data_IF_386321674996
#
_entry.id   IF_386321674996
#
_cell.length_a   1.000
_cell.length_b   1.000
_cell.length_c   1.000
_cell.angle_alpha   90.00
_cell.angle_beta   90.00
_cell.angle_gamma   90.00
#
_symmetry.space_group_name_H-M   'P 1'
#
loop_
_entity.id
_entity.type
_entity.pdbx_description
1 polymer ?
#
# COMPACT_ATOMS: atom_id res chain seq x y z
N UNK A 1 11.08 7.51 -8.57
CA UNK A 1 10.47 8.23 -7.58
C UNK A 1 11.63 7.91 -6.24
N UNK A 2 12.22 9.35 -5.79
CA UNK A 2 12.66 9.03 -4.46
C UNK A 2 12.24 9.64 -3.40
N UNK A 3 11.84 8.96 -2.65
CA UNK A 3 11.47 9.31 -0.75
C UNK A 3 12.32 9.98 -0.25
N UNK A 4 12.09 10.83 0.49
CA UNK A 4 13.23 11.14 1.71
C UNK A 4 12.33 11.28 2.66
N UNK A 5 12.49 10.43 3.98
CA UNK A 5 11.41 10.46 5.05
C UNK A 5 11.87 10.02 6.09
N UNK A 6 11.66 10.88 7.10
CA UNK A 6 12.09 10.90 8.79
C UNK A 6 10.62 10.38 9.14
N UNK A 7 11.15 9.43 10.15
CA UNK A 7 10.02 8.83 11.00
C UNK A 7 10.01 9.18 12.90
N UNK A 8 8.79 9.49 13.12
CA UNK A 8 9.46 9.38 14.87
C UNK A 8 8.18 8.45 15.50
N UNK A 9 8.03 7.82 16.38
CA UNK A 9 7.29 6.52 17.09
C UNK A 9 6.07 8.00 18.01
N UNK A 10 5.62 8.24 17.90
CA UNK A 10 4.48 8.37 18.53
C UNK A 10 3.80 7.48 19.82
N UNK A 11 3.07 6.49 19.65
CA UNK A 11 2.86 5.50 20.26
C UNK A 11 2.80 4.12 20.29
N UNK A 12 2.78 2.90 20.65
CA UNK A 12 2.64 1.60 19.76
C UNK A 12 1.87 1.18 18.87
N UNK A 13 2.48 1.06 17.82
CA UNK A 13 2.26 0.97 16.23
C UNK A 13 1.59 1.91 15.54
N UNK A 14 2.03 3.36 16.18
CA UNK A 14 1.66 4.32 15.26
C UNK A 14 3.10 5.30 14.87
N UNK A 15 3.30 5.97 14.12
CA UNK A 15 4.32 6.62 13.94
C UNK A 15 3.77 8.04 12.36
N UNK A 16 4.79 9.17 13.24
CA UNK A 16 4.45 10.33 12.17
C UNK A 16 5.54 10.11 11.18
N UNK A 17 5.12 10.37 9.92
CA UNK A 17 6.14 10.61 8.78
C UNK A 17 6.31 11.90 8.18
N UNK A 18 7.65 12.70 8.16
CA UNK A 18 7.48 13.83 7.40
C UNK A 18 8.40 13.76 6.10
N UNK A 19 8.29 14.07 4.74
CA UNK A 19 9.18 14.20 3.90
C UNK A 19 8.81 14.68 2.53
N UNK A 20 9.62 13.92 1.52
CA UNK A 20 8.99 14.51 0.24
C UNK A 20 9.05 13.18 -0.68
N UNK A 21 7.93 13.81 -1.82
CA UNK A 21 8.39 12.70 -3.37
C UNK A 21 8.52 13.69 -3.96
N UNK A 22 9.64 12.95 -4.64
CA UNK A 22 9.91 13.67 -6.14
C UNK A 22 9.51 12.66 -7.16
N UNK A 23 8.37 13.50 -8.19
CA UNK A 23 7.44 13.34 -8.96
C UNK A 23 8.51 13.82 -10.77
N UNK A 24 7.86 13.78 -11.75
CA UNK A 24 7.67 14.30 -12.97
C UNK A 24 7.54 15.94 -13.16
N UNK A 25 6.48 16.55 -12.04
CA UNK A 25 5.97 17.46 -11.37
C UNK A 25 6.23 18.34 -10.57
N UNK A 26 7.91 17.65 -9.70
CA UNK A 26 8.76 18.18 -8.68
C UNK A 26 8.57 17.34 -7.51
N UNK A 27 9.36 18.39 -6.08
CA UNK A 27 9.19 17.64 -5.28
C UNK A 27 8.00 18.03 -4.50
N UNK A 28 7.77 17.26 -4.09
CA UNK A 28 6.27 17.05 -2.90
C UNK A 28 6.46 17.21 -1.60
N UNK A 29 6.87 18.21 -1.03
CA UNK A 29 6.54 17.84 0.87
C UNK A 29 5.59 17.40 1.09
N UNK A 30 5.37 16.20 2.50
CA UNK A 30 4.44 15.69 2.61
C UNK A 30 4.80 15.11 4.06
N UNK A 31 3.68 14.91 4.81
CA UNK A 31 3.19 14.13 5.97
C UNK A 31 2.72 13.19 6.12
N UNK A 32 3.13 12.10 6.51
CA UNK A 32 2.26 10.78 7.23
C UNK A 32 1.20 10.53 8.21
N UNK A 33 0.55 9.75 8.27
CA UNK A 33 0.72 9.10 9.92
C UNK A 33 0.85 7.22 9.07
N UNK A 34 1.29 6.66 9.81
CA UNK A 34 1.71 4.92 9.87
C UNK A 34 1.00 4.31 10.87
N UNK A 35 0.12 3.82 10.88
CA UNK A 35 -0.56 2.52 11.56
C UNK A 35 0.10 1.16 11.53
N UNK A 36 0.32 0.56 11.96
CA UNK A 36 1.04 -1.02 11.81
C UNK A 36 0.50 -1.77 13.17
N UNK A 37 -0.10 -2.74 13.06
CA UNK A 37 -0.19 -4.17 13.71
C UNK A 37 0.08 -4.90 12.93
N UNK A 38 1.12 -5.94 13.59
CA UNK A 38 1.21 -7.24 13.12
C UNK A 38 1.23 -8.24 13.91
N UNK A 39 1.39 -9.25 13.53
CA UNK A 39 1.11 -10.56 14.48
C UNK A 39 1.19 -11.61 13.31
N UNK A 40 1.86 -12.97 13.98
CA UNK A 40 1.97 -14.13 13.29
C UNK A 40 0.88 -14.06 12.14
N UNK A 41 -0.55 -13.62 12.22
CA UNK A 41 -1.35 -14.37 11.58
C UNK A 41 -1.94 -13.17 10.78
N UNK A 42 -1.50 -11.62 10.99
CA UNK A 42 -1.91 -10.57 10.52
C UNK A 42 -1.13 -9.55 10.08
N UNK A 43 -1.06 -8.80 8.59
CA UNK A 43 -0.68 -7.54 9.17
C UNK A 43 -1.29 -6.67 8.50
N UNK A 44 -1.63 -5.70 9.27
CA UNK A 44 -2.83 -4.58 8.47
C UNK A 44 -1.34 -3.18 8.80
N UNK A 45 -1.97 -2.10 7.62
CA UNK A 45 -1.17 -0.83 7.50
C UNK A 45 -1.69 -0.09 7.08
N UNK A 46 -2.00 0.90 7.94
CA UNK A 46 -2.84 2.02 6.87
C UNK A 46 -1.79 3.63 7.33
N UNK A 47 -1.53 3.84 6.33
CA UNK A 47 -1.03 4.94 6.12
C UNK A 47 -1.25 5.99 5.03
N UNK A 48 -2.48 7.04 6.10
CA UNK A 48 -3.00 8.87 5.02
C UNK A 48 -1.68 9.16 5.20
N UNK A 49 -1.63 10.21 4.18
CA UNK A 49 -0.71 10.78 4.00
C UNK A 49 -1.09 12.30 3.08
N UNK A 50 -0.71 13.60 3.45
CA UNK A 50 -0.70 14.86 2.56
C UNK A 50 0.42 15.45 2.11
N UNK A 51 0.42 15.61 1.35
CA UNK A 51 1.00 16.92 0.62
C UNK A 51 1.26 18.04 1.08
N UNK A 52 1.98 19.17 1.54
CA UNK A 52 2.16 19.92 1.81
C UNK A 52 2.41 21.35 0.89
N UNK A 53 2.20 21.05 -0.43
CA UNK A 53 2.55 22.34 -1.55
C UNK A 53 0.94 22.74 -1.74
N UNK A 54 0.87 23.73 -2.52
CA UNK A 54 -0.39 24.60 -3.15
C UNK A 54 -1.49 23.72 -3.71
N UNK A 55 -0.86 22.86 -4.62
CA UNK A 55 -1.39 21.37 -5.39
C UNK A 55 -1.43 20.42 -4.19
N UNK A 56 -2.17 20.38 -3.05
CA UNK A 56 -2.04 19.54 -2.16
C UNK A 56 -2.62 18.34 -2.39
N UNK A 57 -2.25 16.83 -2.69
CA UNK A 57 -2.82 15.76 -2.83
C UNK A 57 -3.19 14.88 -1.19
N UNK A 58 -4.12 14.66 -0.82
CA UNK A 58 -4.50 13.27 -0.03
C UNK A 58 -4.30 12.32 -0.51
N UNK A 59 -3.69 11.28 0.19
CA UNK A 59 -3.42 9.79 -0.49
C UNK A 59 -3.85 8.79 1.00
N UNK A 60 -4.67 8.20 0.61
CA UNK A 60 -4.84 7.16 1.66
C UNK A 60 -4.35 5.69 0.96
N UNK A 61 -3.28 5.10 1.79
CA UNK A 61 -2.74 4.14 1.78
C UNK A 61 -3.05 2.91 2.42
N UNK A 62 -3.41 1.55 1.93
CA UNK A 62 -3.32 0.55 3.21
C UNK A 62 -3.30 -0.88 2.87
N UNK A 63 -2.81 -1.69 3.93
CA UNK A 63 -2.56 -3.35 3.48
C UNK A 63 -3.44 -3.79 4.53
N UNK A 64 -4.01 -4.86 4.28
CA UNK A 64 -4.65 -6.23 5.16
C UNK A 64 -4.17 -7.80 4.51
N UNK A 65 -3.50 -8.42 5.04
CA UNK A 65 -2.23 -9.70 4.63
C UNK A 65 -3.11 -10.67 6.19
N UNK A 66 -3.86 -11.45 5.82
CA UNK A 66 -3.81 -12.91 6.53
C UNK A 66 -3.18 -13.97 6.08
N UNK A 67 -2.42 -14.41 6.95
CA UNK A 67 -1.60 -15.79 7.35
C UNK A 67 -1.52 -16.61 7.77
N UNK A 68 -2.78 -17.04 7.75
CA UNK A 68 -3.17 -18.31 9.10
C UNK A 68 -2.07 -19.48 8.97
N UNK A 69 -1.57 -20.06 10.25
CA UNK A 69 -0.70 -21.55 9.73
C UNK A 69 -1.98 -22.41 9.55
N UNK A 70 -2.05 -23.83 8.52
CA UNK A 70 -2.39 -24.08 7.92
C UNK A 70 -1.97 -25.67 8.76
N UNK A 71 -0.61 -25.98 8.96
CA UNK A 71 -0.01 -26.82 9.77
C UNK A 71 1.47 -26.44 9.22
N UNK A 72 2.54 -27.41 10.39
CA UNK A 72 3.73 -27.14 9.97
C UNK A 72 4.69 -26.90 9.17
N UNK A 73 3.75 -27.09 7.78
CA UNK A 73 4.48 -27.01 6.27
C UNK A 73 3.95 -26.06 5.58
N UNK A 74 2.72 -25.55 5.79
CA UNK A 74 1.84 -24.64 5.10
C UNK A 74 1.43 -23.92 5.69
N UNK A 75 0.87 -21.97 5.51
CA UNK A 75 0.39 -21.38 5.80
C UNK A 75 -0.49 -20.51 4.18
N UNK A 76 -1.81 -20.36 4.97
CA UNK A 76 -2.98 -19.55 4.06
C UNK A 76 -1.84 -18.32 3.64
N UNK A 77 -2.34 -18.06 2.50
CA UNK A 77 -2.23 -16.57 2.33
C UNK A 77 -3.22 -15.69 1.55
N UNK A 78 -3.23 -14.19 2.01
CA UNK A 78 -4.21 -13.37 1.24
C UNK A 78 -3.47 -12.19 1.75
N UNK A 79 -4.08 -11.45 1.14
CA UNK A 79 -3.69 -10.02 1.02
C UNK A 79 -4.66 -8.88 -0.02
N UNK A 80 -4.95 -8.02 0.78
CA UNK A 80 -5.56 -6.83 -0.26
C UNK A 80 -4.68 -5.51 -0.09
N UNK A 81 -4.11 -4.81 -1.21
CA UNK A 81 -3.68 -3.50 -0.58
C UNK A 81 -4.67 -2.66 -1.67
N UNK A 82 -4.64 -1.77 -1.03
CA UNK A 82 -5.17 -0.06 -2.12
C UNK A 82 -4.24 1.16 -1.76
N UNK A 83 -4.33 2.07 -2.40
CA UNK A 83 -4.31 3.40 -2.79
C UNK A 83 -5.62 4.12 -3.27
N UNK A 84 -5.72 5.17 -2.41
CA UNK A 84 -7.13 5.96 -3.29
C UNK A 84 -6.14 8.00 -2.97
N UNK A 85 -5.65 8.51 -4.24
CA UNK A 85 -5.17 9.79 -4.19
C UNK A 85 -6.20 10.39 -4.66
N UNK A 86 -6.51 11.50 -4.12
CA UNK A 86 -6.86 12.61 -4.13
C UNK A 86 -6.47 14.23 -4.39
N UNK A 87 -6.63 14.74 -5.64
CA UNK A 87 -6.46 16.28 -6.06
C UNK A 87 -6.84 17.26 -5.05
N UNK A 88 -6.26 17.99 -4.02
CA UNK A 88 -7.17 19.12 -3.46
C UNK A 88 -7.30 20.52 -4.32
N UNK A 89 -6.83 20.23 -5.14
CA UNK A 89 -6.74 21.33 -6.05
C UNK A 89 -7.50 21.67 -7.07
N UNK A 90 -8.01 20.46 -7.41
CA UNK A 90 -8.85 20.42 -8.97
C UNK A 90 -10.31 19.23 -8.14
N UNK A 91 -10.13 19.10 -6.96
CA UNK A 91 -11.32 18.32 -6.96
C UNK A 91 -11.42 17.24 -7.44
N UNK A 92 -10.02 16.52 -7.79
CA UNK A 92 -10.70 15.55 -8.96
C UNK A 92 -9.99 14.30 -8.50
N UNK A 93 -9.91 13.17 -8.72
CA UNK A 93 -9.78 11.58 -8.60
C UNK A 93 -8.19 11.26 -9.60
N UNK A 94 -7.53 11.45 -9.12
CA UNK A 94 -6.04 11.51 -9.56
C UNK A 94 -5.26 9.68 -10.16
N UNK A 95 -5.03 8.98 -8.78
CA UNK A 95 -5.03 7.64 -9.30
C UNK A 95 -5.18 6.71 -7.82
N UNK A 96 -6.81 5.52 -8.16
CA UNK A 96 -6.63 4.80 -7.66
C UNK A 96 -6.32 3.49 -7.75
N UNK A 97 -5.18 2.26 -6.70
CA UNK A 97 -5.55 0.76 -7.31
C UNK A 97 -6.05 -0.09 -6.12
N UNK A 98 -6.57 -1.00 -6.68
CA UNK A 98 -6.71 -2.16 -5.52
C UNK A 98 -5.82 -3.76 -6.14
N UNK A 99 -4.82 -4.40 -5.26
CA UNK A 99 -4.14 -5.67 -5.36
C UNK A 99 -4.55 -6.64 -4.94
N UNK A 100 -5.20 -7.76 -4.86
CA UNK A 100 -5.87 -8.56 -3.91
C UNK A 100 -4.93 -9.66 -4.38
N UNK A 101 -4.57 -10.45 -3.13
CA UNK A 101 -3.58 -11.76 -3.25
C UNK A 101 -4.56 -13.10 -2.87
N UNK A 102 -4.04 -14.29 -2.86
CA UNK A 102 -4.97 -15.43 -2.37
C UNK A 102 -4.23 -16.53 -3.04
N UNK A 103 -3.50 -17.22 -2.21
CA UNK A 103 -2.70 -18.47 -2.34
C UNK A 103 -2.34 -19.42 -1.34
N UNK A 104 -1.48 -19.88 -1.07
CA UNK A 104 -0.33 -20.76 0.14
C UNK A 104 1.16 -20.07 -0.05
N UNK A 105 1.70 -20.33 1.65
CA UNK A 105 3.31 -19.96 1.96
C UNK A 105 3.97 -21.66 2.41
N UNK A 106 4.52 -21.96 0.96
CA UNK A 106 5.83 -23.10 1.29
C UNK A 106 7.26 -22.80 2.35
N UNK A 107 7.74 -22.49 3.50
CA UNK A 107 8.80 -22.16 3.55
C UNK A 107 8.68 -20.53 3.09
N UNK A 108 9.53 -20.13 2.60
CA UNK A 108 9.96 -18.92 2.00
C UNK A 108 9.21 -18.55 0.21
N UNK A 109 8.53 -19.55 -0.33
CA UNK A 109 7.74 -19.38 -1.52
C UNK A 109 6.39 -19.44 -1.26
N UNK A 110 5.54 -18.01 -1.49
CA UNK A 110 4.20 -17.79 -2.37
C UNK A 110 3.63 -18.04 -3.16
N UNK A 111 2.63 -18.29 -3.61
CA UNK A 111 1.96 -18.96 -5.24
C UNK A 111 0.59 -18.67 -4.57
N UNK A 112 -0.12 -18.41 -6.03
CA UNK A 112 -1.80 -18.43 -5.92
C UNK A 112 -2.01 -17.63 -7.22
N UNK A 113 -3.21 -16.53 -7.09
CA UNK A 113 -3.48 -15.81 -7.76
C UNK A 113 -3.68 -14.43 -7.00
N UNK A 114 -3.77 -13.51 -8.38
CA UNK A 114 -3.69 -12.31 -7.91
C UNK A 114 -4.76 -11.24 -9.24
N UNK A 115 -5.30 -10.33 -8.85
CA UNK A 115 -5.62 -9.24 -9.23
C UNK A 115 -5.37 -7.59 -8.78
N UNK A 116 -4.75 -7.46 -9.77
CA UNK A 116 -4.38 -5.69 -9.97
C UNK A 116 -5.68 -5.13 -10.57
N UNK A 117 -6.08 -4.21 -9.97
CA UNK A 117 -7.14 -3.16 -10.74
C UNK A 117 -6.63 -1.62 -10.61
N UNK A 118 -6.37 -0.98 -11.67
CA UNK A 118 -5.98 0.30 -11.32
C UNK A 118 -6.73 1.15 -12.13
N UNK A 119 -6.90 2.61 -11.11
CA UNK A 119 -7.84 3.29 -11.92
C UNK A 119 -7.29 4.80 -11.98
N UNK A 120 -7.34 5.46 -12.95
CA UNK A 120 -6.41 6.44 -13.56
C UNK A 120 -7.26 7.67 -13.79
N UNK A 121 -7.17 9.04 -13.36
CA UNK A 121 -7.58 10.32 -13.23
C UNK A 121 -9.17 10.41 -13.32
N UNK A 122 -9.94 11.62 -14.53
CA UNK A 122 -11.34 11.54 -14.07
C UNK A 122 -12.46 11.34 -15.17
N UNK A 123 -11.46 10.15 -15.87
CA UNK A 123 -12.14 10.12 -16.92
C UNK A 123 -12.22 8.69 -16.95
N UNK A 124 -11.62 8.01 -15.91
CA UNK A 124 -12.14 6.52 -15.18
C UNK A 124 -11.67 5.51 -15.90
N UNK A 125 -9.79 5.74 -16.64
CA UNK A 125 -9.45 5.24 -17.34
C UNK A 125 -8.90 3.42 -16.21
N UNK A 126 -9.63 2.26 -16.85
CA UNK A 126 -9.03 1.24 -15.67
C UNK A 126 -8.01 0.11 -16.54
N UNK A 127 -7.29 -0.51 -15.90
CA UNK A 127 -6.12 -1.20 -16.18
C UNK A 127 -6.24 -2.35 -15.04
N UNK A 128 -6.62 -3.97 -15.65
CA UNK A 128 -7.18 -4.71 -14.93
C UNK A 128 -6.26 -6.06 -15.17
N UNK A 129 -5.63 -6.52 -14.44
CA UNK A 129 -4.72 -7.65 -14.69
C UNK A 129 -5.14 -9.29 -13.65
N UNK A 130 -5.67 -10.38 -13.99
CA UNK A 130 -5.66 -11.23 -13.10
C UNK A 130 -4.84 -12.17 -13.75
N UNK A 131 -4.06 -12.82 -12.88
CA UNK A 131 -3.24 -13.80 -12.86
C UNK A 131 -2.46 -14.81 -11.76
N UNK A 132 -1.91 -15.70 -12.39
CA UNK A 132 -0.79 -16.25 -11.02
C UNK A 132 0.01 -15.32 -10.29
N UNK A 133 0.52 -15.48 -9.24
CA UNK A 133 1.95 -15.07 -8.58
C UNK A 133 2.46 -16.06 -8.06
N UNK A 134 4.03 -15.55 -8.20
CA UNK A 134 4.68 -15.95 -7.13
C UNK A 134 6.14 -15.49 -6.24
N UNK A 135 5.54 -15.44 -5.28
CA UNK A 135 6.83 -14.23 -4.26
C UNK A 135 7.77 -15.05 -3.46
N UNK A 136 8.73 -14.69 -3.17
CA UNK A 136 9.91 -15.23 -2.30
C UNK A 136 10.12 -14.11 -1.01
N UNK A 137 10.12 -14.74 0.10
CA UNK A 137 10.35 -14.22 1.19
C UNK A 137 12.29 -13.85 0.73
N UNK A 138 12.85 -12.55 0.94
CA UNK A 138 14.30 -12.80 0.82
C UNK A 138 14.44 -11.88 2.00
N UNK A 139 15.32 -12.50 3.06
CA UNK A 139 16.14 -11.93 4.40
C UNK A 139 15.65 -11.44 5.16
#
# INVERSE_FOLDING_TARGET
MVIGKATVDLFKGVKFGAGFQSTPGGIRPSAALIYTYANPDWLVIAMPRVDLSKNANIEGFGIVEYKPEINDKWRFYSRLQGTYVHAMSDDLHTRSYIRARAGVTVKEFTFGVGANMEYYGPLKHNENNIGGFLQVALF
#
